data_IF_779193236272
#
_entry.id   IF_779193236272
#
_cell.length_a   1.000
_cell.length_b   1.000
_cell.length_c   1.000
_cell.angle_alpha   90.00
_cell.angle_beta   90.00
_cell.angle_gamma   90.00
#
_symmetry.space_group_name_H-M   'P 1'
#
loop_
_entity.id
_entity.type
_entity.pdbx_description
1 polymer ?
#
# COMPACT_ATOMS: atom_id res chain seq x y z
N UNK A 1 -12.51 -12.50 3.38
CA UNK A 1 -11.07 -12.82 3.74
C UNK A 1 -10.83 -10.76 3.90
N UNK A 2 -9.91 -10.70 4.80
CA UNK A 2 -9.40 -9.08 4.88
C UNK A 2 -9.05 -8.80 3.80
N UNK A 3 -8.50 -7.74 3.70
CA UNK A 3 -7.34 -7.18 3.08
C UNK A 3 -7.26 -5.71 2.98
N UNK A 4 -5.64 -5.80 3.78
CA UNK A 4 -4.99 -4.99 4.24
C UNK A 4 -4.41 -3.74 2.98
N UNK A 5 -4.64 -4.24 1.64
CA UNK A 5 -4.24 -3.63 0.81
C UNK A 5 -5.00 -3.86 -0.23
N UNK A 6 -6.12 -2.40 -0.83
CA UNK A 6 -7.23 -2.22 -1.79
C UNK A 6 -6.40 -1.15 -2.66
N UNK A 7 -7.40 -1.17 -4.00
CA UNK A 7 -6.81 -0.63 -4.80
C UNK A 7 -8.06 0.00 -5.19
N UNK A 8 -8.32 1.54 -5.56
CA UNK A 8 -9.48 2.24 -6.53
C UNK A 8 -9.09 3.45 -7.49
N UNK A 9 -9.95 3.81 -7.91
CA UNK A 9 -9.67 4.49 -8.98
C UNK A 9 -11.27 6.06 -9.38
N UNK A 10 -10.73 6.89 -9.11
CA UNK A 10 -11.41 7.58 -9.38
C UNK A 10 -10.72 8.56 -10.93
N UNK A 11 -12.24 9.91 -11.22
CA UNK A 11 -11.09 10.29 -12.42
C UNK A 11 -9.59 11.31 -12.54
N UNK A 12 -9.01 11.39 -11.34
CA UNK A 12 -8.26 11.89 -11.28
C UNK A 12 -6.96 10.93 -10.65
N UNK A 13 -6.85 10.00 -10.01
CA UNK A 13 -5.86 9.39 -9.32
C UNK A 13 -6.59 7.60 -9.21
N UNK A 14 -5.47 6.79 -9.50
CA UNK A 14 -5.29 5.85 -8.51
C UNK A 14 -4.68 5.89 -6.96
N UNK A 15 -5.97 5.30 -6.55
CA UNK A 15 -5.71 5.66 -5.01
C UNK A 15 -5.21 3.74 -4.17
N UNK A 16 -4.11 3.64 -4.15
CA UNK A 16 -3.46 2.55 -2.98
C UNK A 16 -3.82 2.81 -1.65
N UNK A 17 -4.66 1.92 -1.20
CA UNK A 17 -4.86 2.10 0.55
C UNK A 17 -4.55 0.87 1.29
N UNK A 18 -3.78 1.34 2.31
CA UNK A 18 -3.03 0.09 3.47
C UNK A 18 -3.98 0.59 4.23
N UNK A 19 -4.30 -0.36 4.90
CA UNK A 19 -4.63 -0.77 6.45
C UNK A 19 -3.43 -0.80 7.96
N UNK A 20 -3.45 0.33 8.40
CA UNK A 20 -2.23 0.11 9.26
C UNK A 20 -2.15 -0.79 10.34
N UNK A 21 -3.39 -0.98 10.50
CA UNK A 21 -3.97 -1.46 12.31
C UNK A 21 -2.74 -3.08 12.66
N UNK A 22 -2.81 -3.98 11.17
CA UNK A 22 -1.98 -5.07 11.11
C UNK A 22 -0.57 -5.21 11.32
N UNK A 23 -0.07 -3.64 11.08
CA UNK A 23 1.25 -3.09 11.37
C UNK A 23 1.55 -2.42 11.94
N UNK A 24 1.29 -1.95 13.25
CA UNK A 24 1.34 -1.28 14.40
C UNK A 24 1.30 -0.04 14.16
N UNK A 25 0.16 0.40 12.97
CA UNK A 25 -0.12 1.75 12.84
C UNK A 25 0.84 2.65 12.25
N UNK A 26 2.52 1.72 12.19
CA UNK A 26 3.21 2.60 11.69
C UNK A 26 3.23 2.37 9.91
N UNK A 27 3.44 3.61 9.61
CA UNK A 27 3.60 3.78 7.99
C UNK A 27 5.17 3.34 7.65
N UNK A 28 5.84 3.54 8.16
CA UNK A 28 7.70 2.57 8.20
C UNK A 28 7.65 1.18 7.79
N UNK A 29 6.45 0.55 8.27
CA UNK A 29 6.27 -0.72 8.18
C UNK A 29 6.05 -1.29 6.58
N UNK A 30 5.18 -0.22 5.75
CA UNK A 30 5.34 -0.14 4.56
C UNK A 30 6.63 0.41 3.27
N UNK A 31 6.86 -0.34 2.49
CA UNK A 31 7.49 -0.38 1.68
C UNK A 31 6.77 -0.36 -0.19
N UNK A 32 7.55 0.97 -0.39
CA UNK A 32 6.92 1.32 -1.76
C UNK A 32 7.39 1.35 -3.13
N UNK A 33 7.65 0.26 -3.56
CA UNK A 33 8.60 0.42 -4.70
C UNK A 33 8.35 0.15 -6.44
N UNK A 34 9.14 0.70 -7.00
CA UNK A 34 8.59 1.07 -8.60
C UNK A 34 9.67 0.53 -9.56
N UNK A 35 9.13 -0.37 -10.49
CA UNK A 35 10.10 -1.06 -11.26
C UNK A 35 9.37 -0.42 -12.88
N UNK A 36 9.85 0.08 -13.83
CA UNK A 36 9.12 0.74 -15.07
C UNK A 36 7.47 1.20 -14.56
N UNK A 37 6.61 0.60 -14.99
CA UNK A 37 5.61 0.43 -15.02
C UNK A 37 4.60 -0.36 -13.86
N UNK A 38 5.33 -0.97 -13.06
CA UNK A 38 4.71 -2.23 -12.01
C UNK A 38 5.15 -1.50 -10.59
N UNK A 39 4.21 -1.12 -9.76
CA UNK A 39 4.67 -0.67 -8.34
C UNK A 39 4.37 -1.99 -7.22
N UNK A 40 4.84 -2.40 -6.39
CA UNK A 40 5.07 -2.97 -5.72
C UNK A 40 4.64 -2.17 -3.96
N UNK A 41 3.64 -2.83 -3.15
CA UNK A 41 3.54 -2.37 -2.08
C UNK A 41 3.59 -3.93 -1.06
N UNK A 42 4.64 -3.50 -0.39
CA UNK A 42 5.05 -4.56 1.17
C UNK A 42 4.62 -4.10 1.95
N UNK A 43 4.26 -4.74 2.81
CA UNK A 43 3.67 -4.24 4.63
C UNK A 43 4.14 -5.47 5.49
N UNK A 44 4.85 -5.11 6.29
CA UNK A 44 5.15 -6.22 7.11
C UNK A 44 5.21 -5.91 8.88
N UNK A 45 4.33 -6.44 9.90
CA UNK A 45 4.43 -6.28 11.30
C UNK A 45 4.28 -7.32 12.20
N UNK A 46 4.65 -7.47 13.44
CA UNK A 46 4.81 -8.49 14.29
C UNK A 46 3.40 -8.30 15.04
N UNK A 47 2.24 -9.51 14.73
CA UNK A 47 1.01 -9.85 15.23
C UNK A 47 1.49 -10.91 16.67
N UNK A 48 0.75 -10.68 17.51
CA UNK A 48 0.71 -11.78 18.61
C UNK A 48 -0.61 -12.37 19.21
N UNK A 49 -0.67 -14.10 18.45
CA UNK A 49 -1.53 -14.95 18.47
C UNK A 49 -1.30 -15.89 19.41
N UNK A 50 -2.43 -16.28 20.29
CA UNK A 50 -1.98 -16.91 21.63
C UNK A 50 -1.08 -16.88 22.23
N UNK A 51 -0.58 -15.74 22.36
CA UNK A 51 0.58 -15.61 23.10
C UNK A 51 1.88 -16.23 22.86
N UNK A 52 2.01 -16.12 21.00
CA UNK A 52 3.62 -16.14 20.18
C UNK A 52 3.08 -15.23 19.45
N UNK A 53 4.40 -14.51 19.29
CA UNK A 53 4.44 -13.54 18.05
C UNK A 53 5.00 -14.07 16.82
N UNK A 54 3.99 -13.43 15.43
CA UNK A 54 3.83 -13.74 14.20
C UNK A 54 4.32 -12.78 13.65
N UNK A 55 5.10 -13.30 12.39
CA UNK A 55 5.06 -12.22 11.55
C UNK A 55 3.97 -12.09 10.32
N UNK A 56 3.39 -10.60 10.29
CA UNK A 56 2.55 -11.10 8.81
C UNK A 56 2.99 -10.31 8.16
N UNK A 57 2.91 -10.46 7.17
CA UNK A 57 4.07 -10.24 5.59
C UNK A 57 2.90 -10.13 4.69
N UNK A 58 2.67 -9.04 3.96
CA UNK A 58 1.58 -9.00 2.90
C UNK A 58 2.52 -8.23 1.54
N UNK A 59 2.36 -8.37 0.52
CA UNK A 59 2.65 -7.85 -0.68
C UNK A 59 2.11 -8.18 -2.01
N UNK A 60 1.76 -6.77 -2.78
CA UNK A 60 0.65 -6.40 -3.79
C UNK A 60 1.49 -5.72 -4.71
N UNK A 61 0.97 -6.59 -6.08
CA UNK A 61 1.90 -5.31 -7.06
C UNK A 61 0.90 -5.37 -7.96
N UNK A 62 1.23 -3.83 -8.89
CA UNK A 62 0.04 -3.10 -9.69
C UNK A 62 0.98 -3.21 -10.72
N UNK A 63 0.25 -3.21 -12.16
CA UNK A 63 1.07 -3.05 -13.50
C UNK A 63 0.06 -1.65 -13.78
N UNK A 64 0.63 -0.75 -14.19
CA UNK A 64 -0.03 0.51 -15.25
C UNK A 64 0.17 0.15 -16.39
N UNK A 65 -1.07 1.23 -17.25
CA UNK A 65 -0.33 1.76 -18.35
C UNK A 65 0.99 2.71 -18.78
N UNK A 66 1.10 3.16 -19.84
CA UNK A 66 2.23 3.82 -20.12
C UNK A 66 1.98 5.07 -20.03
N UNK A 67 0.59 5.16 -19.96
CA UNK A 67 0.17 6.60 -19.91
C UNK A 67 0.43 7.21 -17.91
N UNK A 68 0.58 6.63 -17.30
CA UNK A 68 0.62 6.40 -16.07
C UNK A 68 2.36 6.84 -15.60
N UNK A 69 2.43 8.02 -15.08
CA UNK A 69 3.90 8.45 -14.65
C UNK A 69 4.21 7.86 -12.92
N UNK A 70 4.60 7.07 -12.70
CA UNK A 70 5.09 6.41 -11.00
C UNK A 70 5.62 7.45 -10.42
N UNK A 71 5.92 8.40 -11.03
CA UNK A 71 7.22 9.50 -10.50
C UNK A 71 6.64 10.34 -9.72
N UNK A 72 5.12 10.69 -10.63
CA UNK A 72 4.55 11.36 -9.57
C UNK A 72 3.17 11.10 -8.50
N UNK A 73 3.82 9.85 -7.76
CA UNK A 73 2.83 9.60 -6.74
C UNK A 73 2.77 9.93 -5.56
N UNK A 74 1.87 10.57 -4.85
CA UNK A 74 2.29 11.32 -3.44
C UNK A 74 1.31 9.80 -2.52
N UNK A 75 2.01 9.78 -1.20
CA UNK A 75 1.80 9.21 -0.06
C UNK A 75 1.41 10.32 1.31
N UNK A 76 0.25 9.96 1.39
CA UNK A 76 -0.59 10.54 2.84
C UNK A 76 -0.62 9.64 3.65
N UNK A 77 -0.82 9.93 4.87
CA UNK A 77 -1.30 9.31 6.32
C UNK A 77 -2.33 10.02 6.76
N UNK A 78 -3.42 8.88 6.77
CA UNK A 78 -4.74 9.68 7.13
C UNK A 78 -5.65 8.38 7.97
N UNK A 79 -5.49 9.02 9.50
CA UNK A 79 -5.94 8.23 10.71
C UNK A 79 -5.21 6.88 10.79
N UNK A 80 -5.70 5.72 10.40
CA UNK A 80 -4.69 4.53 10.26
C UNK A 80 -5.12 3.77 8.87
N UNK A 81 -4.38 4.54 7.77
CA UNK A 81 -4.68 4.74 6.40
C UNK A 81 -3.67 5.13 6.08
N UNK A 82 -3.08 4.32 4.88
CA UNK A 82 -1.77 4.80 4.25
C UNK A 82 -2.57 4.95 3.05
N UNK A 83 -2.66 5.81 2.28
CA UNK A 83 -2.95 6.33 0.90
C UNK A 83 -1.83 6.25 -0.17
N UNK A 84 -1.79 5.90 -1.11
CA UNK A 84 -0.94 6.37 -1.94
C UNK A 84 -1.72 6.69 -3.69
N UNK A 85 -1.55 8.02 -3.86
CA UNK A 85 -2.09 8.52 -5.25
C UNK A 85 -1.14 8.76 -6.43
N UNK A 86 -1.75 7.97 -7.55
CA UNK A 86 -1.10 8.25 -8.22
C UNK A 86 -2.06 9.03 -9.75
N UNK A 87 -1.24 9.77 -9.82
CA UNK A 87 -2.42 10.47 -11.03
C UNK A 87 -2.87 10.40 -12.54
N UNK A 88 -3.88 10.44 -13.07
CA UNK A 88 -4.09 9.64 -14.23
C UNK A 88 -4.39 10.82 -15.26
N UNK A 89 -3.91 10.49 -16.20
CA UNK A 89 -3.86 11.69 -17.25
C UNK A 89 -4.90 11.59 -18.09
#
# INVERSE_FOLDING_TARGET
TERFIRAEKDNKNYKIIIDLKPFDNDEKNVEVTTNGNVLTVTAAGAVKKHGKEHILRVSQSYSFNDDVDLSRMTKIREGNEYIIFIPVD
#
